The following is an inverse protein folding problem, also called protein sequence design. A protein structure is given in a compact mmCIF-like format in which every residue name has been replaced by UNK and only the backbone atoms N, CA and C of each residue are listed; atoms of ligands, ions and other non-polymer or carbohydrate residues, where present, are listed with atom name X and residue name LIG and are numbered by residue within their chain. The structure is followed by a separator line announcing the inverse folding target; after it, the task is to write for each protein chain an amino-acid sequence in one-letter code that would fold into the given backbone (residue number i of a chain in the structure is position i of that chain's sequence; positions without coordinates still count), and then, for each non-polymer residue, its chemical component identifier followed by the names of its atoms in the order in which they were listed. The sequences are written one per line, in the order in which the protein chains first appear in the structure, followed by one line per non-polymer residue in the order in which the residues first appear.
data_IF_551406434644
#
_entry.id   IF_551406434644
#
_cell.length_a   1.000
_cell.length_b   1.000
_cell.length_c   1.000
_cell.angle_alpha   90.00
_cell.angle_beta   90.00
_cell.angle_gamma   90.00
#
_symmetry.space_group_name_H-M   'P 1'
#
loop_
_entity.id
_entity.type
_entity.pdbx_description
1 polymer ?
#
# COMPACT_ATOMS: atom_id res chain seq x y z
N UNK A 1 7.86 -3.36 -16.67
CA UNK A 1 6.31 -4.10 -16.58
C UNK A 1 6.03 -3.18 -17.23
N UNK A 2 4.42 -2.95 -17.79
CA UNK A 2 4.22 -2.37 -18.96
C UNK A 2 4.26 -0.83 -18.16
N UNK A 3 3.54 -0.32 -17.08
CA UNK A 3 3.32 1.32 -16.54
C UNK A 3 5.26 1.68 -16.94
N UNK A 4 5.99 0.89 -15.95
CA UNK A 4 7.77 0.93 -15.89
C UNK A 4 8.06 1.52 -17.57
N UNK A 5 7.34 0.78 -18.79
CA UNK A 5 8.24 1.21 -19.87
C UNK A 5 7.35 2.47 -20.57
N UNK A 6 6.32 2.64 -19.91
CA UNK A 6 5.65 3.68 -20.67
C UNK A 6 5.95 4.94 -20.21
N UNK A 7 6.75 4.88 -18.74
CA UNK A 7 7.40 5.87 -17.68
C UNK A 7 8.46 6.07 -18.46
N UNK A 8 9.25 5.03 -19.39
CA UNK A 8 10.62 5.46 -19.63
C UNK A 8 10.40 6.04 -20.99
N UNK A 9 9.19 5.86 -21.93
CA UNK A 9 9.39 6.30 -22.96
C UNK A 9 8.90 7.44 -22.87
N UNK A 10 7.81 8.49 -21.88
CA UNK A 10 7.48 9.47 -21.93
C UNK A 10 8.63 10.06 -21.25
N UNK A 11 9.20 9.85 -20.48
CA UNK A 11 11.11 10.56 -20.17
C UNK A 11 11.35 10.54 -20.80
N UNK A 12 11.83 9.68 -22.07
CA UNK A 12 12.96 9.49 -23.22
C UNK A 12 12.22 10.67 -23.95
N UNK A 13 11.15 11.56 -23.75
CA UNK A 13 10.77 12.20 -25.08
C UNK A 13 10.53 13.67 -24.25
N UNK A 14 11.03 13.71 -22.91
CA UNK A 14 11.04 15.19 -22.36
C UNK A 14 12.25 16.22 -22.55
N UNK A 15 11.85 17.01 -22.52
CA UNK A 15 12.60 18.27 -23.17
C UNK A 15 13.76 18.36 -22.19
N UNK A 16 14.63 18.85 -22.22
CA UNK A 16 16.10 19.26 -21.04
C UNK A 16 16.02 20.28 -20.02
N UNK A 17 14.56 20.74 -20.49
CA UNK A 17 14.24 22.59 -19.82
C UNK A 17 13.33 21.91 -18.63
N UNK A 18 12.97 20.67 -18.66
CA UNK A 18 11.99 20.21 -17.20
C UNK A 18 12.87 19.62 -16.55
N UNK A 19 12.85 20.37 -15.00
CA UNK A 19 13.60 20.15 -14.02
C UNK A 19 12.62 18.84 -13.07
N UNK A 20 11.44 18.76 -12.93
CA UNK A 20 10.65 17.48 -12.34
C UNK A 20 9.74 16.62 -13.18
N UNK A 21 9.72 15.32 -12.73
CA UNK A 21 8.84 14.22 -13.78
C UNK A 21 7.92 14.54 -12.23
N UNK A 22 6.45 14.28 -12.65
CA UNK A 22 5.21 14.14 -11.47
C UNK A 22 4.14 13.38 -12.16
N UNK A 23 4.66 12.15 -11.52
CA UNK A 23 3.87 11.09 -11.43
C UNK A 23 2.60 10.84 -10.35
N UNK A 24 1.30 10.58 -11.78
CA UNK A 24 0.08 10.11 -10.87
C UNK A 24 -0.76 9.01 -12.02
N UNK A 25 -1.32 8.31 -10.47
CA UNK A 25 -2.13 7.30 -11.26
C UNK A 25 -3.66 8.05 -12.43
N UNK A 26 -3.76 6.94 -13.54
CA UNK A 26 -4.92 7.69 -14.71
C UNK A 26 -5.80 7.83 -14.11
N UNK A 27 -6.38 7.13 -13.36
CA UNK A 27 -7.72 7.00 -12.54
C UNK A 27 -7.72 8.19 -11.10
N UNK A 28 -6.68 8.77 -10.58
CA UNK A 28 -6.71 9.98 -9.68
C UNK A 28 -6.83 11.04 -10.19
N UNK A 29 -8.16 11.97 -9.41
CA UNK A 29 -8.59 13.40 -9.32
C UNK A 29 -7.91 13.96 -7.94
N UNK A 30 -7.00 14.84 -8.59
CA UNK A 30 -6.58 15.84 -7.91
C UNK A 30 -6.95 17.28 -7.50
N UNK A 31 -6.64 17.33 -6.50
CA UNK A 31 -7.07 18.51 -5.77
C UNK A 31 -6.32 20.26 -5.99
N UNK A 32 -6.81 21.30 -6.66
CA UNK A 32 -5.96 22.27 -7.16
C UNK A 32 -4.75 22.37 -6.73
N UNK A 33 -4.14 22.30 -5.96
CA UNK A 33 -2.48 23.01 -5.24
C UNK A 33 -1.95 21.70 -5.13
N UNK A 34 -2.13 20.47 -5.90
CA UNK A 34 -1.56 19.05 -5.89
C UNK A 34 -0.46 19.34 -6.13
N UNK A 35 -0.27 19.61 -7.70
CA UNK A 35 1.27 19.91 -8.17
C UNK A 35 2.59 20.77 -7.41
N UNK A 36 1.81 21.80 -7.04
CA UNK A 36 2.72 23.21 -6.22
C UNK A 36 3.11 22.05 -4.63
N UNK A 37 1.93 21.31 -3.93
CA UNK A 37 2.36 20.97 -2.96
C UNK A 37 3.35 19.61 -2.93
N UNK A 38 2.91 19.21 -4.04
CA UNK A 38 3.89 17.81 -4.00
C UNK A 38 5.81 18.42 -4.99
N UNK A 39 5.73 19.48 -5.46
CA UNK A 39 6.74 20.22 -6.24
C UNK A 39 7.73 20.79 -4.86
N UNK A 40 6.64 21.82 -4.25
CA UNK A 40 7.68 22.90 -3.60
C UNK A 40 9.25 21.82 -2.53
N UNK A 41 8.81 20.85 -1.84
CA UNK A 41 9.91 20.46 -1.05
C UNK A 41 10.58 19.86 -2.12
N UNK A 42 11.22 19.79 -3.07
CA UNK A 42 11.91 19.52 -4.28
C UNK A 42 12.54 20.63 -3.83
N UNK A 43 12.46 21.51 -3.52
CA UNK A 43 13.72 22.88 -3.46
C UNK A 43 14.47 22.73 -2.93
N UNK A 44 14.36 21.95 -1.34
CA UNK A 44 15.04 21.52 -0.26
C UNK A 44 16.86 20.50 -1.17
N UNK A 45 17.36 21.04 -0.80
CA UNK A 45 19.04 20.20 -1.84
C UNK A 45 18.60 18.61 -1.50
N UNK A 46 18.51 18.23 -0.21
CA UNK A 46 18.64 16.70 0.19
C UNK A 46 17.82 16.07 0.17
N UNK A 47 16.17 16.54 -0.79
CA UNK A 47 15.19 16.10 -0.86
C UNK A 47 15.22 15.39 -2.98
N UNK A 48 15.45 14.52 -3.06
CA UNK A 48 15.23 13.75 -4.92
C UNK A 48 14.21 13.74 -4.91
N UNK A 49 13.03 13.13 -4.27
CA UNK A 49 11.86 12.63 -4.86
C UNK A 49 11.05 13.34 -3.45
N UNK A 50 9.53 13.33 -3.77
CA UNK A 50 8.47 13.93 -3.56
C UNK A 50 7.30 12.79 -3.13
N UNK A 51 6.46 12.69 -2.27
CA UNK A 51 5.06 11.34 -2.48
C UNK A 51 4.19 11.71 -1.51
N UNK A 52 2.87 11.34 -1.90
CA UNK A 52 1.96 11.19 -1.09
C UNK A 52 1.29 10.06 -0.87
N UNK A 53 0.17 9.91 -0.29
CA UNK A 53 -0.20 8.26 -0.22
C UNK A 53 -1.56 8.13 -0.46
N UNK A 54 -2.10 6.88 -0.53
CA UNK A 54 -3.48 6.88 -0.63
C UNK A 54 -4.37 6.58 0.61
N UNK A 55 -5.23 6.78 0.86
CA UNK A 55 -6.21 6.63 1.77
C UNK A 55 -7.34 5.56 1.53
N UNK A 56 -7.98 4.72 2.23
CA UNK A 56 -9.15 3.81 1.44
C UNK A 56 -10.26 4.35 2.22
N UNK A 57 -11.51 5.10 1.74
CA UNK A 57 -12.72 5.27 2.80
C UNK A 57 -13.68 3.44 2.38
N UNK A 58 -13.88 3.27 3.73
CA UNK A 58 -14.74 2.43 3.68
C UNK A 58 -16.84 2.39 3.67
N UNK A 59 -17.26 2.68 2.21
CA UNK A 59 -18.94 2.53 3.29
C UNK A 59 -19.35 1.38 3.78
N UNK A 60 -18.65 0.54 4.30
CA UNK A 60 -18.96 -0.74 5.52
C UNK A 60 -19.87 -1.64 4.67
N UNK A 61 -20.09 -1.49 3.26
CA UNK A 61 -20.59 -2.99 3.02
C UNK A 61 -19.53 -4.13 3.10
N UNK A 62 -18.78 -3.71 2.37
CA UNK A 62 -17.30 -5.00 2.46
C UNK A 62 -16.11 -5.00 3.68
N UNK A 63 -16.21 -6.41 3.87
CA UNK A 63 -15.06 -6.82 4.81
C UNK A 63 -13.50 -6.61 4.00
N UNK A 64 -13.31 -6.72 2.47
CA UNK A 64 -12.37 -6.63 1.95
C UNK A 64 -11.81 -5.36 2.14
N UNK A 65 -13.18 -4.19 2.00
CA UNK A 65 -12.54 -2.73 2.06
C UNK A 65 -12.17 -2.56 3.52
N UNK A 66 -12.66 -3.08 4.20
CA UNK A 66 -12.68 -3.08 6.06
C UNK A 66 -10.67 -3.12 6.16
N UNK A 67 -10.94 -4.38 5.98
CA UNK A 67 -9.38 -5.23 6.34
C UNK A 67 -8.15 -4.10 5.70
N UNK A 68 -8.50 -3.87 4.33
CA UNK A 68 -7.24 -3.32 3.32
C UNK A 68 -7.55 -1.63 3.80
N UNK A 69 -8.58 -0.78 4.41
CA UNK A 69 -8.47 0.33 5.61
C UNK A 69 -7.13 -0.08 6.56
N UNK A 70 -7.85 -1.12 7.66
CA UNK A 70 -7.09 -1.41 8.66
C UNK A 70 -5.39 -1.25 8.57
N UNK A 71 -5.36 -2.40 7.19
CA UNK A 71 -3.87 -2.75 6.94
C UNK A 71 -3.20 -1.20 6.45
N UNK A 72 -4.38 -0.63 5.44
CA UNK A 72 -3.26 0.54 5.06
C UNK A 72 -2.90 1.70 6.24
N UNK A 73 -3.68 1.56 7.29
CA UNK A 73 -2.76 2.43 8.23
C UNK A 73 -1.43 2.01 8.76
N UNK A 74 -1.07 1.07 8.87
CA UNK A 74 0.17 0.55 9.24
C UNK A 74 0.76 0.40 8.17
N UNK A 75 0.67 0.44 6.70
CA UNK A 75 1.38 0.60 5.34
C UNK A 75 1.50 2.41 5.54
N UNK A 76 0.72 3.04 5.76
CA UNK A 76 0.98 4.91 5.78
C UNK A 76 2.18 4.93 6.72
N UNK A 77 2.09 4.61 7.72
CA UNK A 77 2.56 4.99 9.41
C UNK A 77 4.55 4.03 8.47
N UNK A 78 4.39 2.96 8.14
CA UNK A 78 5.94 2.54 7.62
C UNK A 78 6.31 3.24 6.49
N UNK A 79 5.30 3.47 5.44
CA UNK A 79 5.59 4.62 4.59
C UNK A 79 6.31 5.65 4.68
N UNK A 80 5.70 6.45 5.55
CA UNK A 80 6.52 7.97 6.75
C UNK A 80 7.51 7.51 7.00
N UNK A 81 7.67 6.42 7.80
CA UNK A 81 8.95 6.57 8.60
C UNK A 81 9.95 6.09 8.12
N UNK A 82 9.70 5.26 7.20
CA UNK A 82 10.80 4.65 5.88
C UNK A 82 11.24 5.57 4.81
N UNK A 83 10.06 6.20 4.29
CA UNK A 83 10.63 6.93 2.95
C UNK A 83 10.08 6.42 2.21
N UNK A 84 8.94 5.56 2.12
CA UNK A 84 8.57 4.73 1.08
C UNK A 84 7.30 5.28 0.19
N UNK A 85 8.01 5.96 -1.42
CA UNK A 85 7.39 5.87 -1.72
C UNK A 85 6.33 5.32 -2.78
N UNK A 86 5.05 6.26 -3.46
CA UNK A 86 3.67 5.55 -4.00
C UNK A 86 4.35 6.47 -4.70
N UNK A 87 4.27 5.63 -6.54
CA UNK A 87 4.23 5.96 -7.78
C UNK A 87 2.27 6.66 -8.81
N UNK A 88 1.78 6.39 -7.55
CA UNK A 88 0.44 6.88 -7.94
C UNK A 88 0.39 8.69 -7.04
N UNK A 89 1.32 9.35 -6.27
CA UNK A 89 1.52 10.24 -6.33
C UNK A 89 3.09 10.38 -5.92
N UNK A 90 3.57 10.71 -6.84
CA UNK A 90 5.34 11.00 -7.00
C UNK A 90 6.16 12.01 -7.85
N UNK A 91 6.69 13.12 -7.25
CA UNK A 91 7.55 13.52 -7.96
C UNK A 91 9.11 13.33 -7.55
N UNK A 92 10.18 13.39 -9.26
CA UNK A 92 10.93 12.93 -9.30
C UNK A 92 12.32 13.87 -9.57
N UNK A 93 13.30 14.50 -8.98
CA UNK A 93 14.07 15.77 -9.79
C UNK A 93 14.71 14.70 -11.16
N UNK A 94 14.78 15.40 -12.43
CA UNK A 94 15.01 14.96 -13.39
C UNK A 94 16.38 14.89 -13.53
N UNK A 95 17.22 15.69 -13.00
CA UNK A 95 18.57 15.58 -13.06
C UNK A 95 18.65 14.17 -12.15
N UNK A 96 18.33 13.37 -11.26
CA UNK A 96 18.62 12.40 -11.02
C UNK A 96 18.07 10.96 -11.22
N UNK A 97 16.75 11.06 -11.86
CA UNK A 97 16.55 10.33 -13.36
C UNK A 97 17.65 9.82 -14.29
N UNK A 98 18.45 10.87 -14.55
CA UNK A 98 19.58 10.82 -15.85
C UNK A 98 20.43 10.37 -14.74
N UNK A 99 20.91 10.23 -13.89
CA UNK A 99 22.12 10.23 -12.91
C UNK A 99 22.40 9.46 -12.40
N UNK A 100 21.28 8.49 -11.91
CA UNK A 100 21.20 7.36 -11.06
C UNK A 100 20.88 5.85 -12.09
N UNK A 101 20.62 6.19 -13.20
CA UNK A 101 20.46 4.86 -13.75
C UNK A 101 19.04 3.95 -13.53
N UNK A 102 18.18 5.02 -12.93
CA UNK A 102 17.02 4.20 -12.86
C UNK A 102 15.73 4.02 -13.71
N UNK A 103 16.36 4.45 -15.30
CA UNK A 103 15.38 4.08 -16.20
C UNK A 103 15.98 3.08 -16.92
N UNK A 104 17.12 2.35 -16.45
CA UNK A 104 17.40 0.56 -16.91
C UNK A 104 17.41 0.04 -15.47
N UNK A 105 17.16 0.26 -14.80
CA UNK A 105 16.37 -0.38 -13.50
C UNK A 105 14.83 -1.04 -13.48
N UNK A 106 14.11 0.23 -14.42
CA UNK A 106 12.68 0.64 -14.49
C UNK A 106 12.53 -0.72 -15.84
N UNK A 107 12.97 -0.56 -16.57
CA UNK A 107 13.20 -1.42 -18.07
C UNK A 107 12.92 -2.70 -17.86
N UNK A 108 13.66 -3.20 -16.76
CA UNK A 108 13.27 -4.71 -15.91
C UNK A 108 12.38 -4.78 -14.88
N UNK A 109 12.22 -4.06 -14.23
CA UNK A 109 11.17 -3.60 -13.10
C UNK A 109 10.17 -4.08 -13.07
N UNK A 110 9.36 -4.37 -11.82
CA UNK A 110 7.78 -4.76 -11.79
C UNK A 110 6.95 -3.66 -11.58
N UNK A 111 7.71 -2.42 -10.59
CA UNK A 111 7.38 -1.55 -10.38
C UNK A 111 8.46 -0.60 -10.13
N UNK A 112 8.12 1.20 -10.49
CA UNK A 112 8.85 1.58 -10.31
C UNK A 112 9.00 2.59 -9.35
N UNK A 113 8.47 2.27 -8.29
CA UNK A 113 8.35 3.48 -7.07
C UNK A 113 9.52 2.94 -5.86
N UNK A 114 8.93 1.62 -5.60
CA UNK A 114 9.88 1.04 -4.01
C UNK A 114 11.18 1.34 -3.88
N UNK A 115 11.95 1.13 -4.91
CA UNK A 115 13.74 1.11 -5.09
C UNK A 115 13.85 2.66 -5.01
N UNK A 116 13.08 3.60 -5.25
CA UNK A 116 13.57 5.07 -5.43
C UNK A 116 14.21 5.10 -4.26
N UNK A 117 14.00 5.07 -3.08
CA UNK A 117 14.84 5.30 -1.47
C UNK A 117 16.25 4.72 -1.47
N UNK A 118 16.04 3.58 -2.16
CA UNK A 118 17.62 3.05 -1.93
C UNK A 118 18.46 4.16 -3.15
N UNK A 119 17.98 4.19 -4.08
CA UNK A 119 18.65 4.83 -5.24
C UNK A 119 18.75 6.01 -4.93
N UNK A 120 17.70 7.06 -3.84
CA UNK A 120 18.41 8.73 -3.90
C UNK A 120 19.66 8.11 -2.49
N UNK A 121 19.31 7.13 -1.78
CA UNK A 121 20.28 7.44 -0.54
C UNK A 121 21.57 7.20 -1.17
N UNK A 122 21.95 6.35 -1.91
CA UNK A 122 23.11 6.33 -3.18
C UNK A 122 23.59 7.71 -3.51
N UNK A 123 22.94 8.82 -3.80
CA UNK A 123 23.13 9.94 -4.07
C UNK A 123 23.22 10.78 -2.58
N UNK A 124 22.80 10.37 -1.28
CA UNK A 124 22.51 10.92 -0.13
C UNK A 124 21.44 12.18 -0.51
N UNK A 125 20.78 11.58 -0.88
CA UNK A 125 18.69 12.26 -1.61
C UNK A 125 18.19 11.20 -0.27
N UNK A 126 17.07 11.90 -0.16
CA UNK A 126 16.23 11.27 0.30
C UNK A 126 14.20 11.60 0.29
N UNK A 127 13.38 10.71 -0.05
CA UNK A 127 12.02 10.76 -0.27
C UNK A 127 11.75 11.43 0.99
N UNK A 128 10.44 12.71 0.56
CA UNK A 128 10.03 13.38 1.13
C UNK A 128 8.49 13.48 1.62
N UNK A 129 8.31 12.47 2.22
CA UNK A 129 7.03 12.24 2.48
C UNK A 129 5.74 13.64 2.71
N UNK A 130 4.79 13.75 1.53
CA UNK A 130 4.00 14.71 1.85
C UNK A 130 2.79 14.92 2.63
N UNK A 131 1.88 14.76 3.75
CA UNK A 131 0.58 14.69 3.93
C UNK A 131 -0.82 14.88 3.50
N UNK A 132 -0.12 16.06 3.12
CA UNK A 132 -1.32 16.77 2.21
C UNK A 132 -1.30 16.77 0.55
N UNK A 133 -1.32 15.49 0.18
CA UNK A 133 -0.78 14.54 -0.82
C UNK A 133 -1.72 13.34 -0.88
N UNK A 134 -2.29 13.26 0.33
CA UNK A 134 -3.46 11.67 0.49
C UNK A 134 -4.42 12.09 -0.70
N UNK A 135 -4.33 10.64 -1.19
CA UNK A 135 -5.49 10.22 -2.20
C UNK A 135 -6.22 9.42 -1.91
N UNK A 136 -7.70 9.94 -1.71
CA UNK A 136 -9.08 8.95 -1.26
C UNK A 136 -8.93 8.12 -1.85
N UNK A 137 -9.31 6.73 -2.05
CA UNK A 137 -9.34 5.35 -2.88
C UNK A 137 -11.05 5.42 -2.04
N UNK A 138 -11.62 5.34 -2.90
CA UNK A 138 -13.29 5.46 -2.63
C UNK A 138 -13.91 3.44 -3.15
N UNK A 139 -13.10 3.19 -3.75
CA UNK A 139 -13.45 1.55 -4.46
C UNK A 139 -13.66 0.50 -3.49
N UNK A 140 -14.34 0.02 -3.55
CA UNK A 140 -14.95 -1.10 -2.35
C UNK A 140 -14.46 -2.71 -3.12
N UNK A 141 -13.75 -3.66 -2.27
CA UNK A 141 -13.45 -4.83 -2.61
C UNK A 141 -13.86 -5.50 -2.02
N UNK A 142 -14.06 -6.84 -2.46
CA UNK A 142 -14.14 -8.17 -1.59
C UNK A 142 -12.95 -8.95 -0.88
N UNK A 143 -13.26 -9.79 -0.05
CA UNK A 143 -11.71 -10.58 0.45
C UNK A 143 -11.30 -11.38 -0.65
N UNK A 144 -11.76 -11.99 -1.37
CA UNK A 144 -10.26 -12.36 -2.73
C UNK A 144 -9.77 -11.18 -3.84
N UNK A 145 -10.52 -10.20 -3.93
CA UNK A 145 -9.63 -9.03 -4.65
C UNK A 145 -8.84 -8.46 -3.64
N UNK A 146 -9.44 -8.61 -2.27
CA UNK A 146 -8.01 -7.97 -1.71
C UNK A 146 -6.73 -8.91 -1.64
N UNK A 147 -7.01 -9.96 -1.33
CA UNK A 147 -6.03 -10.70 -1.04
C UNK A 147 -5.00 -11.11 -2.24
N UNK A 148 -5.51 -10.92 -3.13
CA UNK A 148 -4.83 -10.45 -4.65
C UNK A 148 -3.82 -9.25 -4.73
N UNK A 149 -4.60 -8.13 -4.45
CA UNK A 149 -4.01 -7.26 -3.84
C UNK A 149 -2.95 -6.82 -2.83
N UNK A 150 -2.80 -7.74 -2.13
CA UNK A 150 -2.12 -7.57 -1.02
C UNK A 150 -1.25 -8.40 -1.40
N UNK A 151 -0.88 -9.78 -1.71
CA UNK A 151 0.19 -10.69 -2.14
C UNK A 151 1.07 -9.83 -3.25
N UNK A 152 -0.16 -8.37 -4.17
CA UNK A 152 1.26 -7.77 -5.53
C UNK A 152 1.90 -6.78 -4.48
N UNK A 153 1.16 -6.05 -3.44
CA UNK A 153 2.13 -4.98 -2.43
C UNK A 153 2.87 -5.37 -2.13
N UNK A 154 3.04 -6.62 -0.73
CA UNK A 154 4.16 -7.44 -1.06
C UNK A 154 5.28 -8.01 -1.62
N UNK A 155 4.57 -8.02 -2.44
CA UNK A 155 5.94 -9.19 -3.62
C UNK A 155 6.51 -7.87 -4.05
N UNK A 156 6.20 -6.50 -4.22
CA UNK A 156 6.71 -5.58 -4.19
C UNK A 156 8.02 -5.36 -3.49
N UNK A 157 7.50 -4.71 -2.26
CA UNK A 157 8.16 -4.74 -0.73
C UNK A 157 9.23 -6.08 -1.00
N UNK A 158 9.00 -7.11 -0.81
CA UNK A 158 10.15 -7.89 -1.44
C UNK A 158 10.99 -8.06 -2.24
N UNK A 159 10.17 -7.45 -3.51
CA UNK A 159 11.59 -6.92 -4.88
C UNK A 159 12.58 -5.76 -4.27
N UNK A 160 11.77 -5.20 -4.11
CA UNK A 160 12.72 -3.65 -4.19
C UNK A 160 12.36 -2.94 -2.57
N UNK A 161 12.40 -3.39 -1.90
CA UNK A 161 12.65 -2.55 -0.06
C UNK A 161 13.31 -3.35 0.23
N UNK A 162 14.76 -2.66 0.69
CA UNK A 162 16.15 -2.86 1.13
C UNK A 162 15.94 -3.65 3.01
N UNK A 163 14.98 -2.94 3.31
CA UNK A 163 14.45 -3.48 4.58
C UNK A 163 13.50 -4.36 4.21
N UNK A 164 13.47 -4.97 3.85
CA UNK A 164 12.08 -6.01 3.88
C UNK A 164 11.80 -7.11 4.62
N UNK A 165 13.12 -7.39 5.48
CA UNK A 165 12.88 -7.96 6.65
C UNK A 165 12.06 -7.16 7.86
N UNK A 166 12.43 -6.18 7.98
CA UNK A 166 11.85 -5.14 9.10
C UNK A 166 9.99 -5.55 8.26
N UNK A 167 9.44 -6.04 7.53
CA UNK A 167 8.30 -5.90 6.88
C UNK A 167 8.08 -7.39 7.70
N UNK A 168 8.98 -8.61 7.54
CA UNK A 168 8.67 -10.11 8.14
C UNK A 168 8.46 -9.90 9.24
N UNK A 169 9.39 -9.28 9.86
CA UNK A 169 9.43 -8.86 11.72
C UNK A 169 7.79 -8.56 12.05
N UNK A 170 7.34 -7.76 11.92
CA UNK A 170 6.13 -7.16 11.62
C UNK A 170 5.18 -7.80 11.39
N UNK A 171 5.09 -8.48 10.27
CA UNK A 171 4.05 -9.43 10.35
C UNK A 171 4.02 -10.58 11.02
N UNK A 172 4.90 -10.91 11.61
CA UNK A 172 5.10 -11.98 12.36
C UNK A 172 5.04 -11.68 13.81
N UNK A 173 4.82 -10.77 13.98
CA UNK A 173 4.75 -10.07 15.31
C UNK A 173 2.89 -9.86 15.38
N UNK A 174 2.61 -9.44 14.20
CA UNK A 174 1.19 -8.56 14.32
C UNK A 174 0.11 -9.99 13.75
N UNK A 175 0.84 -11.37 13.29
CA UNK A 175 0.02 -12.35 13.23
C UNK A 175 0.14 -13.40 14.09
N UNK A 176 1.68 -13.83 14.04
CA UNK A 176 1.56 -15.26 15.02
C UNK A 176 1.32 -14.97 16.18
N UNK A 177 1.69 -13.66 16.96
CA UNK A 177 1.95 -13.33 18.52
C UNK A 177 0.27 -13.52 18.86
N UNK A 178 -0.75 -12.74 18.05
CA UNK A 178 -2.23 -12.59 18.52
C UNK A 178 -2.61 -13.72 18.45
N UNK A 179 -2.38 -14.52 17.48
CA UNK A 179 -3.16 -15.90 16.65
C UNK A 179 -2.51 -17.06 18.08
N UNK A 180 -1.40 -17.02 18.50
CA UNK A 180 -0.56 -17.91 19.45
C UNK A 180 -1.71 -17.81 20.54
N UNK A 181 -1.81 -16.53 21.14
CA UNK A 181 -2.43 -16.25 22.36
C UNK A 181 -3.89 -16.71 22.78
N UNK A 182 -4.84 -16.23 21.18
CA UNK A 182 -6.19 -16.82 20.69
C UNK A 182 -5.72 -18.62 20.89
N UNK A 183 -4.82 -19.12 20.76
CA UNK A 183 -4.88 -20.56 20.37
C UNK A 183 -4.88 -21.25 22.56
N UNK A 184 -3.99 -20.19 22.78
CA UNK A 184 -3.67 -20.71 24.52
C UNK A 184 -4.50 -19.86 24.79
N UNK A 185 -5.34 -19.18 25.34
CA UNK A 185 -7.04 -18.76 25.83
C UNK A 185 -7.49 -19.95 25.44
N UNK A 186 -7.82 -20.50 24.19
CA UNK A 186 -8.58 -21.69 23.87
C UNK A 186 -8.08 -23.16 24.82
N UNK A 187 -7.10 -23.23 25.02
CA UNK A 187 -6.41 -24.57 25.41
C UNK A 187 -6.80 -24.25 27.24
N UNK A 188 -6.70 -23.17 27.48
CA UNK A 188 -6.37 -22.67 29.03
C UNK A 188 -7.85 -22.83 29.36
N UNK A 189 -9.12 -22.35 28.43
CA UNK A 189 -11.27 -22.77 28.59
C UNK A 189 -10.78 -24.37 28.93
N UNK A 190 -10.25 -24.92 27.98
CA UNK A 190 -10.63 -26.61 27.76
C UNK A 190 -10.06 -27.21 28.82
N UNK A 191 -8.26 -26.60 29.36
CA UNK A 191 -7.64 -27.52 30.71
C UNK A 191 -9.08 -26.50 32.08
N UNK A 192 -9.76 -25.84 32.36
CA UNK A 192 -9.82 -24.99 33.39
C UNK A 192 -9.50 -24.09 33.90
N UNK A 193 -7.85 -24.17 33.47
CA UNK A 193 -7.28 -22.95 34.01
C UNK A 193 -7.28 -21.26 33.84
N UNK A 194 -8.48 -21.22 34.61
CA UNK A 194 -9.37 -19.68 34.66
C UNK A 194 -8.42 -18.63 34.95
N UNK A 195 -7.27 -18.90 35.56
CA UNK A 195 -6.44 -17.19 35.89
C UNK A 195 -5.71 -17.57 34.90
N UNK A 196 -4.79 -17.82 34.16
CA UNK A 196 -4.01 -18.37 33.09
C UNK A 196 -5.19 -17.61 31.95
N UNK A 197 -6.15 -18.02 31.71
CA UNK A 197 -6.71 -17.37 31.20
C UNK A 197 -7.29 -16.01 31.05
N UNK A 198 -8.24 -15.62 32.55
CA UNK A 198 -8.10 -14.02 32.55
C UNK A 198 -6.78 -13.09 32.11
N UNK A 199 -5.62 -13.81 32.66
CA UNK A 199 -4.16 -12.83 31.96
C UNK A 199 -4.14 -12.66 30.84
N UNK A 200 -4.65 -14.15 30.00
CA UNK A 200 -4.48 -13.83 28.30
C UNK A 200 -5.54 -13.06 27.59
N UNK A 201 -6.23 -13.15 28.01
CA UNK A 201 -7.97 -12.62 27.97
C UNK A 201 -7.39 -11.25 28.04
N UNK A 202 -6.91 -10.73 29.07
CA UNK A 202 -6.67 -9.27 29.27
C UNK A 202 -5.70 -8.95 28.35
N UNK A 203 -4.72 -9.29 28.43
CA UNK A 203 -3.38 -9.30 27.26
C UNK A 203 -3.74 -8.36 25.90
N UNK A 204 -4.38 -9.95 25.57
CA UNK A 204 -4.97 -9.63 24.22
C UNK A 204 -6.39 -8.70 24.13
N UNK A 205 -7.01 -8.12 25.05
CA UNK A 205 -7.67 -7.05 24.66
C UNK A 205 -7.04 -5.86 24.71
N UNK A 206 -6.14 -5.88 25.96
CA UNK A 206 -5.36 -4.70 25.66
C UNK A 206 -4.40 -4.29 24.70
N UNK A 207 -4.25 -5.41 23.61
CA UNK A 207 -3.71 -5.43 22.47
C UNK A 207 -4.55 -4.88 21.63
N UNK A 208 -5.73 -5.51 21.67
CA UNK A 208 -6.80 -5.09 20.31
C UNK A 208 -7.28 -3.57 20.83
N UNK A 209 -7.40 -3.14 21.66
CA UNK A 209 -7.35 -1.77 22.35
C UNK A 209 -6.56 -0.91 21.74
N UNK A 210 -5.16 -1.22 22.19
CA UNK A 210 -4.24 -0.36 20.99
C UNK A 210 -4.01 -0.09 20.32
N UNK A 211 -4.40 -1.17 19.32
CA UNK A 211 -4.57 -1.17 17.84
C UNK A 211 -5.39 -0.08 17.78
N UNK A 212 -6.94 -0.39 17.69
CA UNK A 212 -7.87 0.56 17.52
C UNK A 212 -7.75 2.00 18.20
N UNK A 213 -6.73 2.17 19.41
CA UNK A 213 -6.48 3.52 19.54
C UNK A 213 -5.60 3.67 18.28
N UNK A 214 -5.17 3.63 18.07
CA UNK A 214 -3.69 3.65 17.14
C UNK A 214 -4.48 4.39 15.73
N UNK A 215 -5.50 3.24 15.16
CA UNK A 215 -6.50 3.29 14.11
C UNK A 215 -7.15 4.98 14.01
N UNK A 216 -7.91 5.23 15.23
CA UNK A 216 -8.41 5.69 15.23
C UNK A 216 -7.57 7.25 15.34
N UNK A 217 -6.11 7.33 16.34
CA UNK A 217 -5.38 8.48 16.02
C UNK A 217 -5.34 8.77 14.70
N UNK A 218 -4.57 7.89 14.14
CA UNK A 218 -4.85 7.88 12.62
C UNK A 218 -5.44 8.49 11.83
N UNK A 219 -6.75 8.00 11.65
CA UNK A 219 -8.11 8.20 10.92
C UNK A 219 -7.83 10.16 11.32
N UNK A 220 -7.80 10.30 12.85
CA UNK A 220 -7.93 11.79 12.78
C UNK A 220 -7.22 12.56 12.32
N UNK A 221 -5.63 12.35 12.65
CA UNK A 221 -4.68 13.20 12.25
C UNK A 221 -5.13 12.96 10.72
N UNK A 222 -5.52 12.17 9.69
CA UNK A 222 -5.78 11.84 8.41
C UNK A 222 -7.16 13.10 7.63
N UNK A 223 -8.05 12.98 9.04
CA UNK A 223 -9.15 13.43 8.33
C UNK A 223 -9.00 15.16 8.61
N UNK A 224 -8.15 15.32 9.81
CA UNK A 224 -7.91 16.92 9.87
C UNK A 224 -7.45 17.26 8.67
N UNK A 225 -6.12 16.59 8.03
CA UNK A 225 -5.51 17.26 6.47
C UNK A 225 -6.53 17.08 5.67
N UNK A 226 -6.99 16.42 5.08
CA UNK A 226 -8.08 16.28 3.72
C UNK A 226 -9.35 17.06 4.37
N UNK A 227 -10.29 17.24 5.13
CA UNK A 227 -11.57 17.73 5.24
C UNK A 227 -11.87 18.99 5.24
N UNK A 228 -10.38 19.75 4.42
CA UNK A 228 -10.84 21.10 3.77
C UNK A 228 -10.79 20.85 2.37
N UNK A 229 -10.51 20.01 1.81
CA UNK A 229 -10.81 19.36 0.61
C UNK A 229 -12.17 18.20 0.42
N UNK A 230 -12.13 17.77 0.89
CA UNK A 230 -12.85 16.28 0.56
C UNK A 230 -14.12 16.00 2.10
N UNK A 231 -15.31 15.52 1.07
CA UNK A 231 -16.29 15.25 2.61
C UNK A 231 -16.14 13.73 2.85
N UNK A 232 -15.65 13.74 4.22
CA UNK A 232 -15.86 12.35 4.21
C UNK A 232 -16.88 11.96 5.34
N UNK A 233 -17.03 10.77 5.33
CA UNK A 233 -18.08 10.48 5.82
C UNK A 233 -17.72 9.89 7.45
N UNK A 234 -18.75 10.49 8.41
CA UNK A 234 -18.45 9.85 9.85
C UNK A 234 -18.40 8.55 10.03
N UNK A 235 -17.14 8.13 11.11
CA UNK A 235 -17.17 7.06 11.70
C UNK A 235 -18.98 6.80 12.55
N UNK A 236 -19.24 5.67 12.43
CA UNK A 236 -20.79 5.60 13.07
C UNK A 236 -19.62 4.42 14.10
N UNK A 237 -20.50 4.21 14.83
CA UNK A 237 -20.45 2.84 15.91
C UNK A 237 -20.85 1.43 15.48
N UNK A 238 -21.29 1.18 14.33
CA UNK A 238 -21.21 0.26 13.97
C UNK A 238 -19.84 -0.19 13.36
N UNK A 239 -19.84 0.95 12.47
CA UNK A 239 -18.02 1.16 11.44
C UNK A 239 -17.03 0.65 13.17
N UNK A 240 -17.04 1.13 14.04
CA UNK A 240 -16.06 0.72 15.21
C UNK A 240 -16.57 -0.75 15.56
N UNK A 241 -17.67 -1.20 15.80
CA UNK A 241 -18.07 -2.86 16.52
C UNK A 241 -17.27 -3.43 15.36
N UNK A 242 -17.76 -3.47 13.44
CA UNK A 242 -17.05 -3.84 12.61
C UNK A 242 -15.03 -3.68 12.65
N UNK A 243 -14.77 -2.66 13.11
CA UNK A 243 -13.21 -2.87 12.89
C UNK A 243 -12.77 -3.66 14.25
N UNK A 244 -13.36 -4.03 15.49
CA UNK A 244 -13.02 -4.70 16.23
C UNK A 244 -12.70 -6.27 15.89
N UNK A 245 -13.41 -6.58 14.99
CA UNK A 245 -13.65 -7.75 14.18
C UNK A 245 -12.70 -7.90 13.05
N UNK A 246 -12.26 -6.63 12.44
CA UNK A 246 -11.89 -6.55 11.44
C UNK A 246 -10.37 -6.39 11.41
N UNK A 247 -10.03 -5.94 12.97
CA UNK A 247 -8.04 -6.30 13.35
C UNK A 247 -7.78 -7.35 13.70
N UNK A 248 -8.32 -8.62 14.00
CA UNK A 248 -8.02 -10.30 14.04
C UNK A 248 -8.11 -10.50 12.59
N UNK A 249 -9.64 -9.94 11.87
CA UNK A 249 -9.27 -10.88 10.38
C UNK A 249 -8.15 -10.06 9.63
N UNK A 250 -7.47 -8.65 9.61
CA UNK A 250 -6.37 -8.14 8.67
C UNK A 250 -5.08 -8.77 9.29
N UNK A 251 -4.70 -9.36 10.33
CA UNK A 251 -3.90 -10.29 10.46
C UNK A 251 -3.50 -11.56 10.13
N UNK A 252 -5.20 -11.88 10.21
CA UNK A 252 -5.07 -13.13 8.84
C UNK A 252 -4.64 -13.11 7.13
N UNK A 253 -5.59 -12.00 6.97
CA UNK A 253 -4.82 -11.91 5.55
C UNK A 253 -3.45 -11.46 5.32
N UNK A 254 -3.22 -10.59 6.20
CA UNK A 254 -1.49 -10.24 6.07
C UNK A 254 -1.18 -11.44 6.03
N UNK A 255 -1.18 -12.59 7.44
CA UNK A 255 -0.13 -13.12 7.30
C UNK A 255 -0.31 -14.64 5.87
N UNK A 256 -1.41 -14.83 5.67
CA UNK A 256 -1.60 -15.51 4.33
C UNK A 256 -1.07 -14.77 2.75
N UNK A 257 -1.15 -14.12 3.17
CA UNK A 257 -0.67 -12.80 1.77
C UNK A 257 0.87 -12.79 2.13
N UNK A 258 1.27 -12.69 3.35
CA UNK A 258 2.88 -12.65 3.13
C UNK A 258 3.40 -13.91 2.75
N UNK A 259 2.84 -14.80 3.03
CA UNK A 259 3.03 -16.25 2.84
C UNK A 259 3.20 -16.41 1.08
N UNK A 260 1.96 -16.37 0.98
CA UNK A 260 1.59 -16.21 -0.33
C UNK A 260 2.66 -15.75 -1.43
N UNK A 261 3.30 -14.49 -0.49
CA UNK A 261 3.78 -13.59 -1.69
C UNK A 261 5.42 -14.04 -1.92
N UNK A 262 5.80 -14.62 -0.57
CA UNK A 262 7.04 -15.40 -0.54
C UNK A 262 7.25 -16.54 -1.98
N UNK A 263 6.57 -17.19 -2.07
CA UNK A 263 6.41 -18.67 -3.23
C UNK A 263 5.96 -18.20 -4.52
N UNK A 264 5.56 -16.52 -4.78
CA UNK A 264 4.83 -16.11 -5.76
C UNK A 264 5.74 -15.87 -6.72
N UNK A 265 6.08 -16.65 -8.08
CA UNK A 265 6.97 -16.53 -9.19
C UNK A 265 6.08 -15.61 -10.31
N UNK A 266 4.52 -15.76 -9.99
CA UNK A 266 3.96 -15.40 -10.94
C UNK A 266 2.95 -14.25 -10.32
N UNK A 267 2.69 -13.01 -11.43
CA UNK A 267 1.51 -12.40 -11.06
C UNK A 267 0.59 -11.92 -12.26
N UNK A 268 -0.57 -11.83 -11.95
CA UNK A 268 -1.90 -11.23 -12.85
C UNK A 268 -2.33 -9.79 -12.51
N UNK A 269 -1.82 -8.75 -13.32
CA UNK A 269 -2.43 -7.16 -12.89
C UNK A 269 -3.08 -7.19 -14.36
N UNK A 270 -4.37 -6.57 -13.98
CA UNK A 270 -5.06 -5.97 -14.82
C UNK A 270 -5.18 -6.77 -16.30
N UNK A 271 -5.22 -7.96 -16.13
CA UNK A 271 -5.65 -9.47 -17.16
C UNK A 271 -3.81 -9.87 -18.03
N UNK A 272 -2.82 -8.57 -17.40
CA UNK A 272 -1.19 -8.66 -17.90
C UNK A 272 -0.75 -9.77 -16.57
N UNK A 273 -0.02 -10.95 -17.18
CA UNK A 273 0.96 -11.86 -16.08
C UNK A 273 2.09 -11.66 -16.62
N UNK A 274 2.84 -11.83 -15.38
CA UNK A 274 4.18 -11.61 -15.25
C UNK A 274 4.95 -12.54 -14.65
N UNK A 275 5.98 -12.97 -15.30
CA UNK A 275 6.80 -14.15 -14.58
C UNK A 275 8.16 -13.46 -14.39
N UNK A 276 7.99 -13.85 -12.59
CA UNK A 276 9.01 -12.82 -11.52
C UNK A 276 9.97 -14.34 -11.91
N UNK A 277 11.62 -14.07 -12.33
CA UNK A 277 12.76 -14.95 -11.20
C UNK A 277 13.38 -14.10 -10.67
N UNK A 278 13.95 -12.96 -10.76
CA UNK A 278 14.31 -11.91 -9.30
C UNK A 278 13.75 -10.34 -9.04
N UNK A 279 14.64 -9.23 -8.79
CA UNK A 279 13.90 -8.02 -8.74
C UNK A 279 13.87 -7.41 -10.11
N UNK A 280 15.30 -7.51 -10.54
CA UNK A 280 15.44 -6.94 -12.52
C UNK A 280 15.46 -7.95 -13.53
N UNK A 281 14.11 -9.27 -13.06
CA UNK A 281 14.29 -10.10 -14.34
C UNK A 281 12.60 -10.71 -14.21
N UNK A 282 11.76 -9.52 -14.85
CA UNK A 282 10.74 -9.88 -14.82
C UNK A 282 10.28 -10.04 -16.62
N UNK A 283 9.80 -11.02 -16.90
CA UNK A 283 9.02 -10.95 -18.18
C UNK A 283 7.26 -10.91 -18.31
N UNK A 284 7.25 -10.56 -19.13
CA UNK A 284 5.85 -10.55 -19.67
C UNK A 284 5.54 -11.53 -20.71
N UNK A 285 4.25 -12.30 -19.43
CA UNK A 285 3.83 -13.95 -20.15
C UNK A 285 2.79 -13.97 -21.04
N UNK A 286 1.97 -12.82 -20.87
CA UNK A 286 0.34 -12.87 -21.20
C UNK A 286 0.49 -11.60 -20.98
N UNK A 287 -0.50 -11.10 -22.35
CA UNK A 287 -1.12 -9.67 -22.47
C UNK A 287 -2.32 -9.77 -23.40
N UNK A 288 -3.44 -9.12 -22.40
CA UNK A 288 -4.66 -9.48 -22.79
C UNK A 288 -4.93 -8.23 -21.87
N UNK A 289 -4.90 -6.94 -22.17
CA UNK A 289 -5.61 -6.39 -21.25
C UNK A 289 -6.72 -5.73 -21.38
N UNK A 290 -7.22 -6.07 -22.79
CA UNK A 290 -8.33 -5.58 -23.44
C UNK A 290 -9.95 -6.76 -24.20
N UNK A 291 -8.97 -7.71 -23.42
CA UNK A 291 -10.22 -8.74 -23.22
C UNK A 291 -11.62 -8.31 -22.03
N UNK A 292 -12.16 -7.80 -22.21
CA UNK A 292 -13.21 -7.25 -21.60
C UNK A 292 -13.88 -8.10 -21.54
N UNK A 293 -14.45 -8.40 -20.22
CA UNK A 293 -15.75 -8.88 -19.84
C UNK A 293 -17.17 -8.54 -20.94
N UNK A 294 -17.04 -8.28 -21.91
CA UNK A 294 -17.67 -7.99 -23.20
C UNK A 294 -18.52 -9.22 -23.35
N UNK A 295 -18.43 -10.52 -22.79
CA UNK A 295 -19.50 -11.57 -22.63
C UNK A 295 -20.47 -11.69 -21.17
N UNK A 296 -19.59 -10.89 -20.28
CA UNK A 296 -20.85 -10.78 -19.41
C UNK A 296 -21.09 -9.03 -19.29
N UNK A 297 -21.42 -8.13 -20.37
CA UNK A 297 -22.09 -6.87 -20.13
C UNK A 297 -23.65 -7.26 -21.08
N UNK A 298 -23.68 -8.14 -22.22
CA UNK A 298 -24.75 -8.30 -22.73
C UNK A 298 -26.19 -8.62 -21.36
N UNK A 299 -26.03 -8.83 -20.39
CA UNK A 299 -26.83 -9.53 -19.12
C UNK A 299 -27.28 -7.75 -18.10
N UNK A 300 -26.61 -7.06 -18.23
CA UNK A 300 -27.14 -5.93 -17.24
C UNK A 300 -26.83 -4.78 -17.82
N UNK A 301 -27.58 -3.94 -18.81
CA UNK A 301 -27.95 -3.00 -19.64
C UNK A 301 -29.66 -3.06 -19.58
N UNK A 302 -30.04 -3.10 -18.88
CA UNK A 302 -31.51 -2.11 -18.72
C UNK A 302 -31.66 -1.27 -17.97
N UNK A 303 -31.38 0.16 -17.74
CA UNK A 303 -31.89 1.22 -17.05
C UNK A 303 -31.65 1.45 -15.63
#
# INVERSE_FOLDING_TARGET
SLKCSSLIQAISELDSSYKVVALVDADTVVHPTWLRELVTPLLHPKVGATTGNRWYLSKGMYWGTLVRYLWNISAVIQMYLYGIPWGGTLAIKTQVIHQSGILEKWARALSEDTMLKDILAEYDLKVKFVPSLLILNREECTLPKLMNWMKRQLLISKLYHSQWWLVIIEAVFSTFLPNLILVLIMVNVLLAKWDIFAILLTCYSIYIFALLLIAIVVETAIREVISSRWLIPKITFATLMKTLIGIPLTHWFYGFALVSSIRTSKISWRNIVYRIKSPFNIHLTKYQPYQSDSQKVDNQVSL
#
